data_IF_549605554992
#
_entry.id   IF_549605554992
#
_cell.length_a   1.000
_cell.length_b   1.000
_cell.length_c   1.000
_cell.angle_alpha   90.00
_cell.angle_beta   90.00
_cell.angle_gamma   90.00
#
_symmetry.space_group_name_H-M   'P 1'
#
loop_
_entity.id
_entity.type
_entity.pdbx_description
1 polymer ?
#
# COMPACT_ATOMS: atom_id res chain seq x y z
N UNK A 1 18.69 17.15 -22.17
CA UNK A 1 17.53 15.93 -21.65
C UNK A 1 17.34 15.94 -20.15
N UNK A 2 16.90 15.73 -19.50
CA UNK A 2 16.45 15.86 -18.03
C UNK A 2 16.74 14.66 -17.60
N UNK A 3 18.13 14.25 -16.81
CA UNK A 3 17.85 12.97 -15.99
C UNK A 3 16.88 12.67 -15.58
N UNK A 4 16.14 11.16 -16.14
CA UNK A 4 14.96 10.52 -15.33
C UNK A 4 15.64 10.32 -14.00
N UNK A 5 14.90 10.52 -12.86
CA UNK A 5 15.05 9.99 -11.75
C UNK A 5 14.98 8.33 -11.66
N UNK A 6 15.16 7.67 -11.10
CA UNK A 6 14.97 6.47 -10.84
C UNK A 6 13.78 6.78 -9.72
N UNK A 7 12.60 5.78 -10.28
CA UNK A 7 11.48 5.60 -9.56
C UNK A 7 11.62 3.93 -8.37
N UNK A 8 11.05 4.16 -7.43
CA UNK A 8 10.97 3.18 -6.79
C UNK A 8 9.75 2.80 -6.58
N UNK A 9 9.98 1.26 -6.75
CA UNK A 9 8.86 0.30 -6.75
C UNK A 9 8.84 -0.70 -5.98
N UNK A 10 7.74 -0.64 -5.04
CA UNK A 10 7.70 -1.69 -3.92
C UNK A 10 6.91 -3.43 -4.96
N UNK A 11 7.41 -4.73 -4.48
CA UNK A 11 6.93 -5.58 -4.89
C UNK A 11 6.02 -6.36 -3.55
N UNK A 12 4.53 -6.28 -3.58
CA UNK A 12 3.46 -6.74 -2.87
C UNK A 12 3.33 -7.69 -3.56
N UNK A 13 2.90 -8.87 -2.14
CA UNK A 13 1.80 -9.82 -1.99
C UNK A 13 0.06 -9.01 -2.24
N UNK A 14 -0.89 -9.66 -2.91
CA UNK A 14 -2.02 -8.66 -2.24
C UNK A 14 -2.66 -10.21 -1.78
N UNK A 15 -3.30 -10.14 -0.72
CA UNK A 15 -4.19 -10.79 -0.38
C UNK A 15 -5.37 -10.59 0.28
N UNK A 16 -6.84 -11.02 -0.47
CA UNK A 16 -7.92 -10.80 0.05
C UNK A 16 -8.50 -12.34 0.81
N UNK A 17 -9.32 -11.62 1.87
CA UNK A 17 -10.03 -12.65 2.98
C UNK A 17 -11.06 -12.15 3.06
N UNK A 18 -12.02 -13.57 2.26
CA UNK A 18 -13.51 -12.71 2.81
C UNK A 18 -14.11 -13.25 4.43
N UNK A 19 -14.72 -12.27 4.78
CA UNK A 19 -15.09 -12.31 6.34
C UNK A 19 -16.08 -13.31 6.58
N UNK A 20 -16.43 -13.31 5.97
CA UNK A 20 -18.49 -14.47 5.61
C UNK A 20 -18.70 -15.13 4.55
N UNK A 21 -18.82 -16.16 5.16
CA UNK A 21 -19.05 -17.59 4.18
C UNK A 21 -20.29 -17.21 3.20
N UNK A 22 -20.18 -16.39 1.90
CA UNK A 22 -20.84 -16.54 0.87
C UNK A 22 -20.67 -17.12 0.19
N UNK A 23 -21.78 -18.30 -0.42
CA UNK A 23 -21.76 -19.74 -0.93
C UNK A 23 -21.06 -18.89 -2.60
N UNK A 24 -21.35 -17.75 -3.01
CA UNK A 24 -21.84 -17.97 -4.18
C UNK A 24 -20.34 -17.03 -5.12
N UNK A 25 -19.14 -16.52 -4.54
CA UNK A 25 -18.37 -16.10 -5.31
C UNK A 25 -16.92 -15.39 -4.17
N UNK A 26 -15.80 -16.24 -4.24
CA UNK A 26 -14.83 -15.19 -3.99
C UNK A 26 -14.80 -14.03 -4.06
N UNK A 27 -14.32 -13.15 -3.03
CA UNK A 27 -13.73 -11.66 -3.75
C UNK A 27 -12.68 -11.56 -4.02
N UNK A 28 -12.34 -10.86 -5.10
CA UNK A 28 -10.67 -11.07 -5.80
C UNK A 28 -9.89 -9.35 -5.46
N UNK A 29 -9.06 -9.01 -5.60
CA UNK A 29 -8.15 -7.64 -5.58
C UNK A 29 -8.85 -7.29 -7.29
N UNK A 30 -8.73 -8.16 -8.06
CA UNK A 30 -9.87 -7.60 -9.10
C UNK A 30 -10.69 -6.70 -9.30
N UNK A 31 -11.75 -7.52 -8.75
CA UNK A 31 -13.21 -6.97 -7.94
C UNK A 31 -13.16 -5.54 -7.18
N UNK A 32 -12.37 -5.83 -6.62
CA UNK A 32 -11.72 -4.28 -5.36
C UNK A 32 -11.60 -3.00 -6.54
N UNK A 33 -10.16 -3.56 -7.33
CA UNK A 33 -10.13 -2.66 -8.20
C UNK A 33 -11.03 -2.58 -9.19
N UNK A 34 -11.80 -2.80 -10.10
CA UNK A 34 -12.80 -2.79 -10.98
C UNK A 34 -13.97 -1.79 -10.06
N UNK A 35 -14.28 -2.18 -8.90
CA UNK A 35 -15.04 -1.49 -8.20
C UNK A 35 -14.72 -0.08 -7.80
N UNK A 36 -13.15 -0.10 -7.56
CA UNK A 36 -12.50 1.50 -7.15
C UNK A 36 -12.52 2.30 -8.64
N UNK A 37 -12.50 1.63 -9.66
CA UNK A 37 -12.30 2.30 -11.03
C UNK A 37 -13.30 3.64 -11.20
N UNK A 38 -12.30 5.09 -11.36
CA UNK A 38 -13.09 6.65 -11.55
C UNK A 38 -14.06 6.90 -10.10
N UNK A 39 -14.18 6.12 -8.49
CA UNK A 39 -14.31 6.58 -7.57
C UNK A 39 -13.04 7.70 -6.73
N UNK A 40 -13.72 7.90 -5.92
CA UNK A 40 -12.94 9.56 -5.20
C UNK A 40 -13.49 9.26 -4.04
N UNK A 41 -12.19 8.88 -2.71
CA UNK A 41 -12.07 9.27 -1.86
C UNK A 41 -11.45 10.30 -1.28
N UNK A 42 -11.82 10.97 0.19
CA UNK A 42 -11.45 12.08 0.59
C UNK A 42 -10.88 12.12 1.90
N UNK A 43 -9.80 12.59 2.03
CA UNK A 43 -9.17 13.27 3.46
C UNK A 43 -9.03 14.65 3.66
N UNK A 44 -8.59 14.75 4.84
CA UNK A 44 -8.63 15.91 5.33
C UNK A 44 -8.13 17.31 4.48
N UNK A 45 -6.90 16.75 3.47
CA UNK A 45 -6.44 17.75 2.44
C UNK A 45 -6.22 17.22 1.16
N UNK A 46 -7.05 15.78 1.05
CA UNK A 46 -6.52 15.09 -0.23
C UNK A 46 -7.48 14.62 -0.68
N UNK A 47 -7.12 14.89 -2.32
CA UNK A 47 -8.32 13.83 -2.82
C UNK A 47 -7.88 12.19 -3.34
N UNK A 48 -8.14 11.32 -4.01
CA UNK A 48 -7.55 10.31 -4.61
C UNK A 48 -8.79 9.50 -4.91
N UNK A 49 -8.24 9.08 -6.60
CA UNK A 49 -9.01 8.90 -7.66
C UNK A 49 -8.16 7.50 -8.25
N UNK A 50 -8.83 6.63 -8.43
CA UNK A 50 -8.33 5.59 -9.10
C UNK A 50 -8.79 5.53 -10.77
N UNK A 51 -7.89 5.31 -11.42
CA UNK A 51 -8.00 4.93 -12.82
C UNK A 51 -7.70 3.53 -13.23
N UNK A 52 -8.23 2.91 -13.65
CA UNK A 52 -7.67 1.85 -14.57
C UNK A 52 -7.06 2.34 -16.17
N UNK A 53 -5.87 1.71 -16.29
CA UNK A 53 -5.36 1.76 -18.22
C UNK A 53 -6.18 0.72 -18.69
N UNK A 54 -6.41 0.69 -19.85
CA UNK A 54 -6.78 -0.35 -20.52
C UNK A 54 -5.06 -0.50 -21.36
N UNK A 55 -5.21 -1.95 -21.44
CA UNK A 55 -3.75 -2.21 -21.95
C UNK A 55 -4.28 -3.65 -22.44
N UNK A 56 -3.30 -3.76 -22.98
CA UNK A 56 -2.89 -5.74 -23.97
C UNK A 56 -2.57 -6.48 -23.38
N UNK A 57 -2.42 -6.04 -21.81
CA UNK A 57 -1.75 -7.26 -21.44
C UNK A 57 -2.69 -7.61 -20.52
N UNK A 58 -3.18 -9.09 -21.22
CA UNK A 58 -4.37 -9.79 -20.38
C UNK A 58 -4.80 -10.65 -19.38
N UNK A 59 -3.52 -10.77 -18.73
CA UNK A 59 -3.29 -11.29 -17.21
C UNK A 59 -3.08 -9.81 -16.29
N UNK A 60 -2.45 -8.76 -16.40
CA UNK A 60 -2.20 -7.59 -16.13
C UNK A 60 -3.64 -6.52 -16.00
N UNK A 61 -3.52 -5.87 -14.63
CA UNK A 61 -4.13 -4.54 -14.42
C UNK A 61 -3.22 -3.31 -14.07
N UNK A 62 -3.36 -2.83 -14.95
CA UNK A 62 -2.61 -1.12 -14.86
C UNK A 62 -3.73 -0.46 -14.43
N UNK A 63 -2.92 1.06 -13.85
CA UNK A 63 -3.72 1.61 -13.41
C UNK A 63 -3.15 2.92 -12.50
N UNK A 64 -3.65 3.90 -12.50
CA UNK A 64 -3.01 5.15 -11.33
C UNK A 64 -4.13 5.23 -10.12
N UNK A 65 -3.22 5.63 -9.38
CA UNK A 65 -3.91 6.36 -7.79
C UNK A 65 -3.88 7.92 -8.50
N UNK A 66 -4.15 8.79 -8.83
CA UNK A 66 -4.54 10.26 -8.55
C UNK A 66 -4.57 11.17 -7.45
N UNK A 67 -3.42 11.69 -6.91
CA UNK A 67 -3.56 12.09 -5.91
C UNK A 67 -3.61 13.55 -5.62
N UNK A 68 -5.09 14.03 -5.99
CA UNK A 68 -4.89 15.65 -5.58
C UNK A 68 -4.94 16.53 -4.29
N UNK A 69 -4.30 17.48 -4.27
CA UNK A 69 -4.41 18.80 -3.21
C UNK A 69 -4.95 19.78 -3.91
N UNK A 70 -5.45 20.02 -2.45
CA UNK A 70 -6.24 22.07 -2.65
C UNK A 70 -5.34 22.63 -1.48
N UNK A 71 -5.32 21.94 -0.80
CA UNK A 71 -4.80 23.01 0.48
C UNK A 71 -3.73 22.41 1.01
N UNK A 72 -3.42 23.23 1.82
CA UNK A 72 -1.72 23.31 2.33
C UNK A 72 -0.75 23.21 1.24
N UNK A 73 -0.74 23.75 -0.06
CA UNK A 73 -0.06 23.91 -0.97
C UNK A 73 1.54 24.46 -0.52
N UNK A 74 2.44 23.65 -1.31
CA UNK A 74 4.18 24.20 -1.59
C UNK A 74 4.05 26.11 -1.43
N UNK A 75 4.77 26.91 -1.18
CA UNK A 75 4.83 27.96 -1.68
C UNK A 75 5.94 28.02 -3.39
N UNK A 76 5.80 28.94 -4.34
CA UNK A 76 6.29 28.69 -5.16
C UNK A 76 7.79 30.36 -4.80
N UNK A 77 8.70 29.74 -5.09
CA UNK A 77 10.28 31.10 -5.33
C UNK A 77 10.10 31.22 -6.28
N UNK A 78 10.42 32.88 -6.16
CA UNK A 78 11.07 33.25 -7.77
C UNK A 78 13.06 33.25 -7.62
N UNK A 79 13.28 33.04 -8.63
CA UNK A 79 14.55 33.00 -8.34
C UNK A 79 15.41 33.86 -8.69
N UNK A 80 15.21 35.14 -9.28
CA UNK A 80 16.04 36.07 -9.57
C UNK A 80 15.51 36.96 -8.21
N UNK A 81 14.71 37.26 -7.41
CA UNK A 81 14.36 37.72 -6.62
C UNK A 81 14.86 37.23 -4.93
N UNK A 82 14.61 36.24 -5.14
CA UNK A 82 14.73 34.90 -3.88
C UNK A 82 13.34 35.02 -3.02
N UNK A 83 12.18 35.36 -3.42
CA UNK A 83 10.93 36.07 -2.88
C UNK A 83 9.75 34.78 -2.77
N UNK A 84 8.58 34.71 -1.87
CA UNK A 84 8.01 33.42 -2.09
C UNK A 84 6.75 34.10 -2.27
N UNK A 85 5.84 33.22 -3.23
CA UNK A 85 4.70 33.66 -3.18
C UNK A 85 3.58 32.26 -3.02
N UNK A 86 2.76 32.70 -2.62
CA UNK A 86 1.52 30.96 -2.69
C UNK A 86 1.58 30.95 -4.02
N UNK A 87 1.00 29.23 -4.00
CA UNK A 87 1.04 28.64 -4.87
C UNK A 87 -1.50 28.48 -5.21
N UNK A 88 -1.49 29.85 -5.94
CA UNK A 88 -2.67 30.19 -6.13
C UNK A 88 -3.37 29.11 -7.05
N UNK A 89 -4.06 28.28 -6.74
CA UNK A 89 -4.75 27.55 -7.35
C UNK A 89 -6.44 27.41 -6.98
N UNK A 90 -7.32 27.70 -8.34
CA UNK A 90 -8.96 27.67 -8.26
C UNK A 90 -9.03 26.68 -7.46
N UNK A 91 -9.64 26.54 -6.47
CA UNK A 91 -9.77 25.22 -4.97
C UNK A 91 -11.27 24.86 -5.41
N UNK A 92 -12.12 25.28 -6.65
CA UNK A 92 -13.27 24.52 -7.34
C UNK A 92 -12.82 23.79 -8.60
N UNK A 93 -11.52 23.87 -8.94
CA UNK A 93 -11.78 23.66 -10.88
C UNK A 93 -9.71 22.63 -10.74
N UNK A 94 -9.06 23.42 -9.71
CA UNK A 94 -7.27 23.07 -9.91
C UNK A 94 -7.00 22.13 -8.44
N UNK A 95 -6.27 21.29 -8.75
CA UNK A 95 -5.41 20.64 -7.85
C UNK A 95 -3.95 20.53 -8.29
N UNK A 96 -3.15 20.61 -7.08
CA UNK A 96 -1.66 19.90 -7.37
C UNK A 96 -2.33 18.66 -7.41
N UNK A 97 -1.65 17.88 -8.37
CA UNK A 97 -1.74 16.49 -8.34
C UNK A 97 -0.29 15.32 -8.95
N UNK A 98 -0.34 14.38 -8.45
CA UNK A 98 0.83 13.31 -8.03
C UNK A 98 0.12 11.94 -8.71
N UNK A 99 1.37 11.41 -8.83
CA UNK A 99 0.31 9.84 -9.42
C UNK A 99 1.23 8.75 -9.10
N UNK A 100 0.79 7.74 -8.15
CA UNK A 100 1.04 6.65 -8.27
C UNK A 100 0.66 5.44 -9.35
N UNK A 101 1.77 4.89 -10.03
CA UNK A 101 1.52 4.02 -11.18
C UNK A 101 1.53 2.52 -10.35
N UNK A 102 0.81 1.42 -10.74
CA UNK A 102 0.81 0.41 -10.51
C UNK A 102 0.21 -0.75 -11.66
N UNK A 103 0.78 -2.43 -10.96
CA UNK A 103 0.49 -2.89 -12.15
C UNK A 103 0.29 -4.40 -11.28
N UNK A 104 -1.02 -4.66 -11.71
CA UNK A 104 -1.63 -6.12 -10.44
C UNK A 104 -1.32 -7.24 -11.72
N UNK A 105 -0.57 -8.32 -11.26
CA UNK A 105 -0.55 -9.70 -12.09
C UNK A 105 -1.75 -10.81 -11.47
N UNK A 106 -2.84 -10.86 -12.21
CA UNK A 106 -3.68 -11.95 -11.81
C UNK A 106 -3.36 -12.88 -11.44
N UNK A 107 -2.55 -13.26 -12.13
CA UNK A 107 -1.76 -14.80 -12.10
C UNK A 107 -0.94 -15.31 -10.85
N UNK A 108 -0.03 -14.06 -10.30
CA UNK A 108 1.16 -14.51 -9.49
C UNK A 108 0.02 -13.38 -7.82
N UNK A 109 -0.71 -12.85 -7.81
CA UNK A 109 -1.19 -11.94 -6.80
C UNK A 109 -0.34 -10.94 -6.73
N UNK A 110 0.20 -10.86 -7.57
CA UNK A 110 1.45 -9.51 -6.93
C UNK A 110 1.02 -8.27 -7.20
N UNK A 111 1.33 -7.22 -6.53
CA UNK A 111 1.29 -5.46 -6.78
C UNK A 111 2.34 -5.09 -6.81
N UNK A 112 2.89 -4.50 -8.02
CA UNK A 112 4.10 -3.94 -8.49
C UNK A 112 3.41 -2.06 -7.98
N UNK A 113 3.44 -1.21 -7.29
CA UNK A 113 3.44 -0.14 -6.82
C UNK A 113 4.24 0.83 -6.77
N UNK A 114 4.17 2.30 -7.64
CA UNK A 114 4.81 3.06 -7.47
C UNK A 114 5.19 3.58 -6.11
N UNK A 115 6.19 3.46 -5.63
CA UNK A 115 6.35 5.27 -4.31
C UNK A 115 6.29 5.96 -4.85
N UNK A 116 5.91 6.89 -4.47
CA UNK A 116 5.57 8.46 -4.61
C UNK A 116 5.24 9.52 -3.17
N UNK A 117 5.75 9.68 -2.61
CA UNK A 117 5.91 10.38 -1.48
C UNK A 117 5.08 11.56 -0.95
N UNK A 118 4.50 12.35 -1.97
CA UNK A 118 3.45 13.45 -2.07
C UNK A 118 1.87 12.42 -2.97
N UNK A 119 1.97 11.75 -3.43
CA UNK A 119 0.75 10.66 -3.80
C UNK A 119 0.39 9.80 -2.79
N UNK A 120 -0.53 8.83 -3.20
CA UNK A 120 -1.10 7.77 -1.98
C UNK A 120 0.02 6.59 -1.44
N UNK A 121 0.58 6.50 -0.14
CA UNK A 121 0.64 5.76 0.19
C UNK A 121 0.00 4.30 0.31
N UNK A 122 0.43 3.27 0.35
CA UNK A 122 -0.84 1.56 0.29
C UNK A 122 -1.30 1.48 1.26
N UNK A 123 -0.93 2.00 2.03
CA UNK A 123 -1.85 1.70 3.72
C UNK A 123 -3.48 2.74 3.42
N UNK A 124 -3.09 4.23 2.69
CA UNK A 124 -3.96 5.05 2.44
C UNK A 124 -4.88 4.69 1.50
N UNK A 125 -4.57 3.80 0.11
CA UNK A 125 -5.46 3.18 -0.80
C UNK A 125 -6.25 2.38 -0.40
N UNK A 126 -5.72 1.53 0.59
CA UNK A 126 -6.30 0.40 1.93
C UNK A 126 -7.54 1.12 2.31
N UNK A 127 -7.43 2.14 3.17
CA UNK A 127 -8.57 3.26 3.54
C UNK A 127 -9.18 3.61 3.08
N UNK A 128 -8.97 3.79 1.54
CA UNK A 128 -9.77 4.07 0.60
C UNK A 128 -10.77 3.47 0.16
N UNK A 129 -10.39 1.96 0.00
CA UNK A 129 -11.10 0.74 -0.18
C UNK A 129 -12.59 0.84 0.91
N UNK A 130 -11.39 0.88 1.94
CA UNK A 130 -12.73 0.30 2.73
C UNK A 130 -13.46 1.64 3.26
N UNK A 131 -13.45 2.78 2.90
CA UNK A 131 -14.20 3.90 2.53
C UNK A 131 -15.19 4.28 2.01
N UNK A 132 -15.28 3.75 0.64
CA UNK A 132 -16.14 3.23 -0.65
C UNK A 132 -16.83 2.24 -0.65
N UNK A 133 -16.08 1.36 -0.17
CA UNK A 133 -17.18 0.10 0.22
C UNK A 133 -17.89 -0.18 0.99
N UNK A 134 -17.99 0.97 2.47
CA UNK A 134 -18.77 1.12 3.13
C UNK A 134 -20.13 2.20 2.67
N UNK A 135 -19.63 3.01 1.79
CA UNK A 135 -20.79 3.67 1.18
C UNK A 135 -21.42 2.77 0.09
N UNK A 136 -21.27 2.27 -0.56
CA UNK A 136 -21.54 1.66 -1.92
C UNK A 136 -21.33 0.03 -2.67
N UNK A 137 -20.85 -0.43 -1.26
CA UNK A 137 -20.06 -2.04 -1.47
C UNK A 137 -21.54 -2.97 -0.94
N UNK A 138 -21.43 -3.95 -1.26
CA UNK A 138 -22.32 -4.63 -0.96
C UNK A 138 -22.25 -5.08 0.48
N UNK A 139 -23.18 -4.88 1.27
CA UNK A 139 -23.43 -5.18 2.56
C UNK A 139 -23.08 -6.67 3.38
N UNK A 140 -23.12 -7.26 2.56
CA UNK A 140 -23.51 -8.48 2.72
C UNK A 140 -21.64 -9.12 2.43
N UNK A 141 -20.78 -8.40 1.86
CA UNK A 141 -19.39 -8.61 1.88
C UNK A 141 -18.34 -7.92 2.46
N UNK A 142 -18.09 -8.82 3.65
CA UNK A 142 -16.84 -8.23 4.19
C UNK A 142 -15.70 -9.23 3.64
N UNK A 143 -14.44 -8.17 3.81
CA UNK A 143 -13.26 -8.43 3.43
C UNK A 143 -11.77 -7.82 4.11
N UNK A 144 -11.25 -8.59 4.64
CA UNK A 144 -9.74 -8.35 4.71
C UNK A 144 -8.85 -7.96 4.12
N UNK A 145 -7.85 -6.56 3.57
CA UNK A 145 -7.17 -6.72 2.23
C UNK A 145 -6.10 -6.12 3.26
N UNK A 146 -5.09 -7.11 2.62
CA UNK A 146 -3.46 -6.82 2.92
C UNK A 146 -2.69 -7.19 2.04
N UNK A 147 -1.43 -5.87 2.24
CA UNK A 147 -0.47 -6.19 0.89
C UNK A 147 0.90 -6.49 1.50
N UNK A 148 1.38 -7.89 2.18
CA UNK A 148 2.74 -8.19 2.84
C UNK A 148 3.98 -7.60 1.30
N UNK A 149 5.01 -7.47 1.98
CA UNK A 149 6.35 -6.69 1.00
C UNK A 149 7.06 -8.04 1.19
N UNK A 150 6.67 -8.74 -0.94
CA UNK A 150 7.59 -9.95 -0.86
C UNK A 150 9.29 -9.50 -1.10
N UNK A 151 9.51 -10.29 -0.05
CA UNK A 151 11.12 -10.32 0.08
C UNK A 151 11.75 -11.18 -0.55
N UNK A 152 12.55 -10.95 -1.12
CA UNK A 152 13.37 -12.17 -1.81
C UNK A 152 14.05 -13.28 -1.13
N UNK A 153 13.79 -14.33 -1.56
CA UNK A 153 13.84 -15.81 -1.14
C UNK A 153 15.91 -15.46 -0.42
N UNK A 154 15.94 -15.88 0.38
CA UNK A 154 17.30 -15.98 1.34
C UNK A 154 17.68 -14.24 1.60
N UNK A 155 16.77 -13.37 1.61
CA UNK A 155 17.24 -12.35 2.63
C UNK A 155 17.20 -12.49 3.52
N UNK A 156 16.58 -13.18 4.54
CA UNK A 156 16.18 -13.49 6.04
C UNK A 156 17.13 -14.29 6.17
N UNK A 157 17.92 -15.37 5.45
CA UNK A 157 19.25 -16.22 5.70
C UNK A 157 20.51 -15.13 5.42
N UNK A 158 20.46 -13.66 4.68
CA UNK A 158 21.25 -12.82 5.10
C UNK A 158 21.51 -11.83 5.91
N UNK A 159 20.28 -11.65 6.26
CA UNK A 159 20.05 -10.82 7.60
C UNK A 159 20.95 -11.83 8.93
N UNK A 160 20.66 -13.21 8.74
CA UNK A 160 21.09 -13.71 9.95
C UNK A 160 22.32 -13.60 9.85
N UNK A 161 23.40 -13.78 8.76
CA UNK A 161 24.77 -13.82 8.75
C UNK A 161 25.26 -12.68 8.48
N UNK A 162 24.80 -11.54 8.53
CA UNK A 162 24.89 -10.11 9.68
C UNK A 162 25.70 -10.37 10.54
N UNK A 163 27.36 -9.69 10.54
CA UNK A 163 27.80 -9.92 11.89
C UNK A 163 27.76 -8.66 13.22
N UNK A 164 27.11 -7.61 12.22
CA UNK A 164 26.69 -6.15 12.74
C UNK A 164 25.41 -5.75 12.20
N UNK A 165 23.94 -5.18 13.43
CA UNK A 165 23.43 -4.53 12.87
C UNK A 165 23.35 -3.00 13.94
N UNK A 166 22.76 -2.23 13.13
CA UNK A 166 22.53 -0.68 13.81
C UNK A 166 21.31 -0.56 14.63
N UNK A 167 20.54 -1.06 14.15
CA UNK A 167 18.95 -1.12 14.23
C UNK A 167 18.33 -2.54 14.03
N UNK A 168 17.52 -3.00 14.11
CA UNK A 168 16.33 -3.85 14.19
C UNK A 168 15.49 -4.04 14.59
N UNK A 169 14.17 -3.41 13.70
CA UNK A 169 12.64 -3.86 13.97
C UNK A 169 12.03 -5.01 13.30
N UNK A 170 11.54 -5.90 14.08
CA UNK A 170 10.47 -6.84 13.30
C UNK A 170 9.15 -6.28 13.59
N UNK A 171 8.25 -6.18 12.84
CA UNK A 171 6.94 -6.06 12.83
C UNK A 171 6.13 -7.24 12.82
N UNK A 172 5.42 -8.11 13.71
CA UNK A 172 4.89 -9.22 13.51
C UNK A 172 3.67 -9.12 13.41
N UNK A 173 3.05 -9.28 12.02
CA UNK A 173 1.14 -9.68 11.60
C UNK A 173 1.09 -10.74 11.98
N UNK A 174 -0.16 -11.62 12.85
CA UNK A 174 0.13 -13.10 13.36
C UNK A 174 0.77 -13.64 14.06
N UNK A 175 1.47 -12.55 15.11
CA UNK A 175 2.50 -13.45 15.89
C UNK A 175 2.51 -14.66 16.20
N UNK A 176 0.90 -15.41 16.54
CA UNK A 176 0.20 -16.51 17.17
C UNK A 176 0.73 -17.99 16.09
N UNK A 177 0.04 -17.19 14.75
CA UNK A 177 0.28 -18.43 13.35
C UNK A 177 1.40 -18.91 13.18
N UNK A 178 2.73 -17.58 13.26
CA UNK A 178 3.48 -17.40 12.87
C UNK A 178 4.72 -18.87 13.95
N UNK A 179 3.94 -18.75 15.36
CA UNK A 179 4.27 -19.15 16.32
C UNK A 179 4.19 -21.10 16.35
N UNK A 180 2.67 -20.98 15.52
CA UNK A 180 2.72 -22.16 15.52
C UNK A 180 3.01 -23.31 14.20
N UNK A 181 3.21 -21.94 13.01
CA UNK A 181 4.47 -23.04 12.17
C UNK A 181 5.38 -23.39 12.32
N UNK A 182 5.96 -22.22 13.22
CA UNK A 182 7.45 -23.32 13.75
C UNK A 182 7.87 -22.95 15.04
N UNK A 183 6.45 -24.41 15.64
CA UNK A 183 7.04 -24.64 16.62
C UNK A 183 8.13 -25.87 17.00
N UNK A 184 8.85 -26.25 15.99
CA UNK A 184 9.98 -26.97 16.10
C UNK A 184 11.65 -26.53 15.75
N UNK A 185 11.04 -25.32 15.62
CA UNK A 185 12.40 -24.31 14.88
C UNK A 185 13.08 -23.85 16.21
N UNK A 186 14.30 -24.18 16.69
CA UNK A 186 15.16 -23.61 17.65
C UNK A 186 16.32 -22.76 17.06
N UNK A 187 15.35 -21.77 16.43
CA UNK A 187 16.29 -20.78 15.83
C UNK A 187 16.42 -19.80 16.92
N UNK A 188 17.40 -18.94 16.57
CA UNK A 188 17.47 -17.80 18.19
C UNK A 188 17.00 -16.57 18.10
N UNK A 189 16.02 -16.51 16.89
CA UNK A 189 14.98 -15.46 16.75
C UNK A 189 13.88 -15.56 17.55
N UNK A 190 13.73 -16.84 16.85
CA UNK A 190 12.28 -17.43 17.54
C UNK A 190 12.22 -17.32 18.91
N UNK A 191 13.47 -18.01 19.79
CA UNK A 191 13.64 -17.97 20.96
C UNK A 191 13.35 -16.36 21.81
N UNK A 192 14.02 -15.21 21.18
CA UNK A 192 13.56 -13.97 21.33
C UNK A 192 12.52 -13.44 21.05
N UNK A 193 11.66 -13.95 19.97
CA UNK A 193 10.57 -13.53 19.49
C UNK A 193 9.30 -14.11 20.77
N UNK A 194 9.03 -15.63 20.62
CA UNK A 194 8.89 -16.05 22.35
C UNK A 194 9.39 -15.55 23.44
N UNK A 195 10.03 -15.49 24.36
CA UNK A 195 9.99 -14.62 25.18
C UNK A 195 9.72 -13.47 25.48
N UNK A 196 9.72 -12.32 24.51
CA UNK A 196 9.38 -11.46 24.71
C UNK A 196 7.35 -10.89 24.28
N UNK A 197 7.02 -12.01 23.46
CA UNK A 197 5.68 -11.78 23.32
C UNK A 197 5.13 -12.78 24.98
N UNK A 198 6.34 -13.36 25.79
CA UNK A 198 5.60 -14.25 26.94
C UNK A 198 5.50 -12.89 27.84
N UNK A 199 6.69 -11.70 27.94
CA UNK A 199 7.02 -10.67 28.75
C UNK A 199 5.50 -9.97 28.78
N UNK A 200 5.20 -9.49 26.88
CA UNK A 200 3.82 -8.63 27.24
C UNK A 200 2.56 -8.62 27.16
N UNK A 201 2.21 -10.26 27.55
CA UNK A 201 1.14 -10.78 27.91
C UNK A 201 0.73 -10.46 29.67
N UNK A 202 1.46 -9.90 30.65
CA UNK A 202 1.76 -10.28 31.74
C UNK A 202 1.29 -8.34 32.39
N UNK A 203 1.04 -7.00 31.30
CA UNK A 203 0.58 -5.74 31.19
C UNK A 203 -0.41 -5.36 31.12
#
# INVERSE_FOLDING_TARGET
MAAKKPKRIEVLSTKVKQLVDSPESEMTFEDILIFMNGRKCYDEFKEYELKLIDTKLNNCIVGIIITGQNKNLPAKRDRATGEFHPLNLDPDKETLSFGNIFLYDKSLNILLYEVNINGCYIDKFVSCIYQEWQKDGDDDIKFDLSFPVLSRKGEYERLLNMTYYKEFFVELTCPQEILEEYKDDNSSILSIVKRHLKDGIQN
#
